data_IF_578311746788
#
_entry.id   IF_578311746788
#
_cell.length_a   1.000
_cell.length_b   1.000
_cell.length_c   1.000
_cell.angle_alpha   90.00
_cell.angle_beta   90.00
_cell.angle_gamma   90.00
#
_symmetry.space_group_name_H-M   'P 1'
#
loop_
_entity.id
_entity.type
_entity.pdbx_description
1 polymer ?
#
# COMPACT_ATOMS: atom_id res chain seq x y z
N UNK A 1 -18.18 17.81 9.34
CA UNK A 1 -16.76 17.58 10.39
C UNK A 1 -17.35 17.10 11.49
N UNK A 2 -16.52 16.71 12.32
CA UNK A 2 -16.80 16.56 13.77
C UNK A 2 -15.72 16.34 14.51
N UNK A 3 -15.66 17.38 15.56
CA UNK A 3 -14.22 17.51 16.47
C UNK A 3 -14.38 16.46 17.90
N UNK A 4 -13.34 16.21 18.49
CA UNK A 4 -13.13 15.64 19.64
C UNK A 4 -13.42 17.13 20.64
N UNK A 5 -13.88 16.55 22.04
CA UNK A 5 -13.14 17.73 23.05
C UNK A 5 -12.33 17.72 23.46
N UNK A 6 -11.80 16.78 23.73
CA UNK A 6 -10.34 16.24 24.44
C UNK A 6 -9.55 16.30 23.16
N UNK A 7 -7.94 16.51 23.82
CA UNK A 7 -7.27 16.13 22.58
C UNK A 7 -7.27 14.25 22.58
N UNK A 8 -7.10 13.90 21.24
CA UNK A 8 -6.88 12.29 20.82
C UNK A 8 -5.67 11.61 21.87
N UNK A 9 -5.71 10.74 22.02
CA UNK A 9 -4.72 9.59 22.97
C UNK A 9 -3.49 9.49 21.87
N UNK A 10 -4.13 9.34 20.40
CA UNK A 10 -3.53 8.46 19.57
C UNK A 10 -3.06 8.92 17.89
N UNK A 11 -2.61 9.74 17.41
CA UNK A 11 -2.17 10.38 16.76
C UNK A 11 -2.72 9.41 15.48
N UNK A 12 -3.21 10.00 14.12
CA UNK A 12 -3.36 9.07 13.03
C UNK A 12 -2.62 9.80 11.83
N UNK A 13 -1.32 8.99 11.67
CA UNK A 13 -0.74 9.64 10.61
C UNK A 13 -0.84 9.11 8.92
N UNK A 14 0.08 9.83 8.09
CA UNK A 14 -0.68 9.26 6.91
C UNK A 14 1.21 9.01 6.21
N UNK A 15 1.49 7.92 5.18
CA UNK A 15 2.87 7.88 4.80
C UNK A 15 2.65 7.56 3.23
N UNK A 16 3.15 8.39 2.03
CA UNK A 16 2.86 7.87 0.80
C UNK A 16 4.34 6.92 0.69
N UNK A 17 4.15 5.44 0.02
CA UNK A 17 4.48 4.47 -0.51
C UNK A 17 4.79 4.70 -2.05
N UNK A 18 5.57 5.17 -2.74
CA UNK A 18 5.73 5.48 -4.11
C UNK A 18 6.77 5.76 -5.15
N UNK A 19 6.85 5.54 -5.91
CA UNK A 19 8.04 4.83 -7.04
C UNK A 19 8.50 6.43 -7.74
N UNK A 20 8.88 7.05 -7.37
CA UNK A 20 9.72 8.62 -7.69
C UNK A 20 10.12 8.16 -9.34
N UNK A 21 10.85 7.23 -9.76
CA UNK A 21 11.21 6.52 -10.81
C UNK A 21 10.63 5.71 -11.74
N UNK A 22 9.39 6.14 -11.66
CA UNK A 22 8.10 5.78 -12.22
C UNK A 22 8.29 5.48 -13.72
N UNK A 23 8.82 4.23 -14.27
CA UNK A 23 9.01 3.76 -16.12
C UNK A 23 8.13 2.84 -16.17
N UNK A 24 7.30 3.10 -17.11
CA UNK A 24 6.20 1.64 -18.25
C UNK A 24 6.59 2.45 -19.01
N UNK A 25 7.40 1.20 -19.75
CA UNK A 25 7.84 0.51 -21.17
C UNK A 25 6.14 0.92 -22.20
N UNK A 26 6.30 1.75 -23.08
CA UNK A 26 5.37 1.95 -23.86
C UNK A 26 4.88 0.47 -24.79
N UNK A 27 3.80 0.40 -24.84
CA UNK A 27 2.86 -1.28 -25.18
C UNK A 27 3.41 -1.86 -24.48
N UNK A 28 4.06 -2.30 -22.95
CA UNK A 28 4.18 -2.92 -22.10
C UNK A 28 2.59 -3.44 -21.84
N UNK A 29 1.94 -4.40 -21.35
CA UNK A 29 1.05 -4.55 -20.89
C UNK A 29 0.71 -5.40 -19.79
N UNK A 30 1.92 -5.10 -19.23
CA UNK A 30 1.68 -5.70 -17.40
C UNK A 30 3.49 -5.01 -16.92
N UNK A 31 3.88 -3.88 -17.39
CA UNK A 31 4.92 -3.58 -16.44
C UNK A 31 4.60 -3.84 -14.95
N UNK A 32 5.39 -3.87 -14.11
CA UNK A 32 5.60 -4.23 -13.09
C UNK A 32 6.58 -2.72 -11.78
N UNK A 33 6.12 -2.55 -11.34
CA UNK A 33 6.33 -0.85 -10.74
C UNK A 33 6.54 -1.44 -9.20
N UNK A 34 7.83 -1.31 -8.64
CA UNK A 34 7.58 -1.89 -7.06
C UNK A 34 7.89 -0.14 -6.20
N UNK A 35 7.48 -0.13 -5.18
CA UNK A 35 7.68 1.23 -4.18
C UNK A 35 8.35 0.08 -2.86
N UNK A 36 9.06 0.63 -2.00
CA UNK A 36 9.75 0.58 -0.90
C UNK A 36 9.79 2.00 0.35
N UNK A 37 9.39 1.27 1.69
CA UNK A 37 9.44 2.85 2.49
C UNK A 37 9.88 1.64 3.71
N UNK A 38 10.97 2.13 4.77
CA UNK A 38 11.41 1.28 5.71
C UNK A 38 11.11 2.23 6.75
N UNK A 39 10.09 1.82 7.87
CA UNK A 39 9.78 2.40 8.61
C UNK A 39 10.12 1.91 10.03
N UNK A 40 10.99 3.24 10.47
CA UNK A 40 11.93 3.09 11.77
C UNK A 40 11.00 3.06 13.16
N UNK A 41 10.05 3.47 13.03
CA UNK A 41 8.94 3.11 14.80
C UNK A 41 8.05 1.98 14.52
N UNK A 42 7.92 1.57 15.72
CA UNK A 42 6.31 0.95 16.02
C UNK A 42 5.56 1.98 15.55
N UNK A 43 4.54 1.03 14.70
CA UNK A 43 3.35 1.65 14.25
C UNK A 43 2.48 0.58 14.24
N UNK A 44 1.13 1.67 14.50
CA UNK A 44 -0.24 0.63 13.94
C UNK A 44 -0.67 0.97 12.28
N UNK A 45 -0.80 -0.14 11.54
CA UNK A 45 -1.67 0.14 10.61
C UNK A 45 -2.52 0.28 10.26
N UNK A 46 -3.88 1.41 9.97
CA UNK A 46 -4.98 1.40 10.19
C UNK A 46 -5.87 0.94 9.04
N UNK A 47 -5.07 1.79 8.03
CA UNK A 47 -5.35 1.19 6.62
C UNK A 47 -4.36 1.66 5.53
N UNK A 48 -4.67 1.07 4.54
CA UNK A 48 -4.17 1.09 3.19
C UNK A 48 -5.00 1.46 2.20
N UNK A 49 -4.63 2.70 1.49
CA UNK A 49 -5.25 3.34 0.16
C UNK A 49 -4.26 3.30 -1.15
N UNK A 50 -5.03 2.83 -1.57
CA UNK A 50 -4.21 2.44 -3.58
C UNK A 50 -4.75 3.86 -3.85
N UNK A 51 -4.02 4.60 -4.09
CA UNK A 51 -4.33 5.61 -5.43
C UNK A 51 -3.33 5.24 -6.74
N UNK A 52 -3.98 4.98 -7.98
CA UNK A 52 -3.45 4.75 -8.95
C UNK A 52 -4.68 5.71 -10.50
N UNK A 53 -3.60 5.93 -11.64
CA UNK A 53 -4.75 6.47 -12.59
C UNK A 53 -4.88 4.82 -13.76
N UNK A 54 -5.56 5.54 -15.07
CA UNK A 54 -6.56 4.70 -15.73
C UNK A 54 -5.29 3.48 -16.06
N UNK A 55 -4.04 3.48 -15.74
CA UNK A 55 -3.34 1.98 -16.20
C UNK A 55 -3.44 0.84 -14.66
N UNK A 56 -3.81 1.31 -13.80
CA UNK A 56 -3.55 0.15 -12.50
C UNK A 56 -4.28 -1.00 -12.93
N UNK A 57 -3.70 -2.27 -12.68
CA UNK A 57 -4.35 -3.35 -12.73
C UNK A 57 -4.67 -4.63 -11.62
N UNK A 58 -3.40 -4.18 -11.13
CA UNK A 58 -3.49 -5.27 -9.67
C UNK A 58 -2.09 -4.73 -8.76
N UNK A 59 -2.37 -5.20 -7.25
CA UNK A 59 -1.25 -5.13 -5.72
C UNK A 59 -1.58 -5.77 -5.15
N UNK A 60 -0.27 -6.18 -4.58
CA UNK A 60 0.13 -7.09 -3.30
C UNK A 60 1.26 -5.45 -2.80
N UNK A 61 0.31 -5.93 -1.13
CA UNK A 61 1.51 -4.53 0.00
C UNK A 61 1.78 -5.76 0.72
N UNK A 62 3.22 -6.05 1.18
CA UNK A 62 3.88 -6.58 2.10
C UNK A 62 4.54 -6.07 3.23
N UNK A 63 4.35 -6.57 4.54
CA UNK A 63 5.33 -5.70 5.63
C UNK A 63 6.51 -6.81 5.11
N UNK A 64 7.62 -6.61 5.16
CA UNK A 64 9.25 -7.57 5.76
C UNK A 64 10.09 -6.85 6.89
N UNK A 65 9.45 -7.90 7.82
CA UNK A 65 10.19 -7.69 8.91
C UNK A 65 11.87 -7.76 9.26
N UNK A 66 12.61 -7.39 10.67
CA UNK A 66 13.76 -7.59 10.35
C UNK A 66 14.42 -8.76 10.63
N UNK A 67 13.77 -9.99 10.81
CA UNK A 67 13.74 -11.50 11.11
C UNK A 67 13.99 -12.23 9.69
N UNK A 68 13.26 -11.37 8.63
CA UNK A 68 12.88 -11.93 7.51
C UNK A 68 11.89 -12.34 6.87
N UNK A 69 10.43 -12.87 8.20
CA UNK A 69 9.54 -13.15 8.32
C UNK A 69 8.41 -11.67 7.06
N UNK A 70 7.75 -12.00 6.21
CA UNK A 70 7.03 -11.48 4.96
C UNK A 70 5.55 -11.75 5.69
N UNK A 71 4.36 -10.46 5.70
CA UNK A 71 3.06 -10.72 5.70
C UNK A 71 2.56 -9.56 4.75
N UNK A 72 1.87 -10.42 4.05
CA UNK A 72 0.66 -9.74 2.75
C UNK A 72 -0.30 -8.69 3.78
N UNK A 73 -0.11 -7.20 3.46
CA UNK A 73 -1.01 -6.67 3.97
C UNK A 73 -2.04 -6.34 3.40
N UNK A 74 -2.33 -6.22 1.88
CA UNK A 74 -3.14 -6.12 1.15
C UNK A 74 -2.99 -6.62 -0.34
N UNK A 75 -3.59 -7.50 -0.45
CA UNK A 75 -3.83 -8.31 -1.97
C UNK A 75 -5.01 -7.73 -2.93
N UNK A 76 -4.76 -7.28 -4.23
CA UNK A 76 -6.20 -7.06 -5.19
C UNK A 76 -5.65 -7.38 -6.29
N UNK A 77 -5.92 -8.78 -6.69
CA UNK A 77 -5.10 -9.00 -7.84
C UNK A 77 -6.04 -8.57 -9.41
N UNK A 78 -7.22 -8.04 -8.84
CA UNK A 78 -8.28 -7.59 -10.38
C UNK A 78 -9.03 -6.54 -10.23
N UNK A 79 -8.07 -5.15 -10.03
CA UNK A 79 -8.76 -3.76 -10.46
C UNK A 79 -8.90 -3.73 -11.81
N UNK A 80 -10.18 -2.96 -11.37
CA UNK A 80 -10.64 -2.19 -12.69
C UNK A 80 -11.04 -0.73 -12.46
N UNK A 81 -10.74 -0.03 -13.35
CA UNK A 81 -10.55 1.63 -12.87
C UNK A 81 -11.74 2.36 -13.00
N UNK A 82 -12.86 1.71 -13.90
CA UNK A 82 -13.97 1.64 -13.79
C UNK A 82 -15.16 1.53 -13.55
N UNK A 83 -14.94 0.12 -12.17
CA UNK A 83 -15.87 -0.34 -11.62
C UNK A 83 -15.57 1.20 -10.01
N UNK A 84 -17.31 1.21 -9.40
CA UNK A 84 -17.03 2.13 -8.15
C UNK A 84 -16.49 2.12 -7.21
N UNK A 85 -15.55 0.60 -6.78
CA UNK A 85 -14.62 0.46 -5.26
C UNK A 85 -13.06 0.90 -5.47
N UNK A 86 -13.31 1.94 -5.81
CA UNK A 86 -12.46 3.55 -5.90
C UNK A 86 -11.60 3.97 -4.85
N UNK A 87 -12.11 2.36 -3.42
CA UNK A 87 -11.25 2.65 -2.43
C UNK A 87 -11.13 1.27 -2.09
N UNK A 88 -10.42 0.15 -1.92
CA UNK A 88 -9.72 -0.87 -1.07
C UNK A 88 -9.72 -0.52 0.04
N UNK A 89 -10.49 0.02 1.13
CA UNK A 89 -9.91 0.10 2.58
C UNK A 89 -9.89 -1.03 3.10
N UNK A 90 -8.41 -1.79 3.36
CA UNK A 90 -8.34 -2.98 3.92
C UNK A 90 -8.12 -2.58 5.56
N UNK A 91 -9.04 -2.59 6.35
CA UNK A 91 -8.20 -2.49 7.92
C UNK A 91 -7.25 -3.70 8.12
N UNK A 92 -6.20 -3.36 8.25
CA UNK A 92 -5.06 -4.22 8.44
C UNK A 92 -5.62 -4.63 10.01
N UNK A 93 -5.85 -5.60 10.07
CA UNK A 93 -6.16 -6.56 11.41
C UNK A 93 -4.95 -6.70 11.58
N UNK A 94 -4.60 -6.05 13.15
CA UNK A 94 -3.05 -5.54 14.46
C UNK A 94 -2.03 -6.23 13.66
N UNK A 95 -1.08 -5.51 12.86
CA UNK A 95 0.07 -5.92 12.45
C UNK A 95 0.69 -5.49 13.60
N UNK A 96 0.13 -5.30 14.67
CA UNK A 96 0.73 -5.12 16.07
C UNK A 96 1.28 -6.39 16.38
N UNK A 97 1.65 -7.50 16.30
CA UNK A 97 2.40 -8.40 16.88
C UNK A 97 3.49 -7.47 17.74
N UNK A 98 3.48 -7.38 19.27
CA UNK A 98 4.29 -6.64 19.66
C UNK A 98 5.55 -7.46 19.97
N UNK A 99 6.32 -7.75 18.82
CA UNK A 99 7.84 -8.31 18.94
C UNK A 99 8.80 -7.20 19.59
N UNK A 100 9.35 -7.91 20.58
CA UNK A 100 10.16 -7.08 21.85
C UNK A 100 12.17 -6.89 21.02
N UNK A 101 11.70 -6.56 19.73
CA UNK A 101 12.42 -5.96 18.79
C UNK A 101 12.47 -4.57 17.88
N UNK A 102 12.94 -3.38 18.02
CA UNK A 102 12.49 -2.24 17.53
C UNK A 102 13.50 -1.75 16.65
N UNK A 103 13.51 -2.37 15.31
CA UNK A 103 14.66 -2.26 14.82
C UNK A 103 13.78 -2.67 13.36
N UNK A 104 13.25 -1.74 12.68
CA UNK A 104 13.28 -1.43 11.23
C UNK A 104 12.09 -2.46 10.60
N UNK A 105 10.87 -2.40 9.97
CA UNK A 105 10.06 -2.78 9.41
C UNK A 105 10.47 -2.33 7.53
N UNK A 106 9.97 -3.06 6.59
CA UNK A 106 10.11 -2.44 5.30
C UNK A 106 8.62 -2.75 4.62
N UNK A 107 7.95 -1.94 4.14
CA UNK A 107 6.63 -2.48 3.31
C UNK A 107 6.99 -1.88 2.22
N UNK A 108 6.77 -2.92 1.62
CA UNK A 108 6.86 -2.88 -0.12
C UNK A 108 5.18 -2.98 -1.03
N UNK A 109 5.14 -2.14 -1.78
CA UNK A 109 4.83 -2.82 -2.26
C UNK A 109 5.13 -3.61 -3.93
N UNK A 110 5.03 -4.73 -4.21
CA UNK A 110 5.42 -5.75 -4.74
C UNK A 110 5.03 -5.56 -5.85
N UNK A 111 3.85 -5.37 -6.53
CA UNK A 111 3.10 -5.61 -8.23
C UNK A 111 2.10 -4.41 -8.21
N UNK A 112 2.47 -3.05 -8.70
CA UNK A 112 2.08 -2.11 -9.66
C UNK A 112 1.49 -1.84 -10.69
N UNK A 113 1.03 -2.80 -11.42
CA UNK A 113 0.99 -3.02 -12.84
C UNK A 113 0.09 -2.16 -13.50
N UNK A 114 0.24 -1.81 -14.75
CA UNK A 114 -0.53 -0.51 -15.44
C UNK A 114 -1.13 -1.11 -17.07
N UNK A 115 -2.24 -0.86 -17.17
CA UNK A 115 -2.70 -1.28 -18.92
C UNK A 115 -3.52 0.03 -18.98
N UNK A 116 -3.31 0.27 -20.88
CA UNK A 116 -4.37 0.91 -21.97
C UNK A 116 -5.53 0.57 -21.60
N UNK A 117 -6.76 0.87 -21.61
CA UNK A 117 -8.21 0.75 -21.96
C UNK A 117 -7.53 0.87 -23.41
N UNK A 118 -8.00 0.17 -23.96
CA UNK A 118 -7.88 0.01 -26.13
C UNK A 118 -9.32 -0.22 -25.95
N UNK A 119 -9.50 1.31 -26.62
CA UNK A 119 -10.49 1.29 -27.43
C UNK A 119 -10.80 0.58 -28.54
N UNK A 120 -11.81 -0.46 -28.97
CA UNK A 120 -12.69 -1.06 -29.68
C UNK A 120 -13.70 -0.49 -30.36
#
# INVERSE_FOLDING_TARGET
MVFAKEPPRTELGGAVLANGALHIPAGDPNARVDAEMTIHRDVTLWSILRHTHVRGKRWIYAAIYPDGRTNTLLSVPNYDFDWPDRLHLQTAGHAAERHEDPRNGVVRQLDGEQVESGSD
#
